data_IF_884461666975
#
_entry.id   IF_884461666975
#
_cell.length_a   1.000
_cell.length_b   1.000
_cell.length_c   1.000
_cell.angle_alpha   90.00
_cell.angle_beta   90.00
_cell.angle_gamma   90.00
#
_symmetry.space_group_name_H-M   'P 1'
#
loop_
_entity.id
_entity.type
_entity.pdbx_description
1 polymer ?
#
# COMPACT_ATOMS: atom_id res chain seq x y z
N UNK A 1 -21.36 3.45 1.71
CA UNK A 1 -20.70 3.53 0.22
C UNK A 1 -20.16 2.13 -0.38
N UNK A 2 -20.19 1.44 -1.70
CA UNK A 2 -20.00 0.53 -2.16
C UNK A 2 -18.33 1.15 -2.80
N UNK A 3 -17.59 0.96 -2.62
CA UNK A 3 -16.38 1.97 -2.98
C UNK A 3 -16.34 1.08 -5.35
N UNK A 4 -16.79 2.43 -5.82
CA UNK A 4 -15.95 2.29 -7.19
C UNK A 4 -14.98 1.38 -8.06
N UNK A 5 -14.99 0.41 -8.39
CA UNK A 5 -13.29 -0.11 -8.94
C UNK A 5 -13.17 0.25 -10.16
N UNK A 6 -11.87 0.81 -9.82
CA UNK A 6 -11.36 2.31 -10.81
C UNK A 6 -10.65 1.07 -11.62
N UNK A 7 -11.17 1.00 -13.31
CA UNK A 7 -11.01 -0.40 -14.24
C UNK A 7 -9.43 0.25 -14.28
N UNK A 8 -8.20 -0.45 -13.94
CA UNK A 8 -6.99 -1.18 -14.22
C UNK A 8 -5.62 -1.25 -13.64
N UNK A 9 -5.75 -1.51 -12.29
CA UNK A 9 -5.22 -1.43 -11.48
C UNK A 9 -5.18 -2.35 -10.25
N UNK A 10 -5.72 -3.55 -10.39
CA UNK A 10 -6.59 -3.94 -8.83
C UNK A 10 -5.64 -4.90 -8.26
N UNK A 11 -4.44 -5.38 -9.28
CA UNK A 11 -3.60 -6.28 -8.56
C UNK A 11 -3.11 -6.74 -7.29
N UNK A 12 -2.52 -5.52 -7.14
CA UNK A 12 -2.31 -4.69 -5.75
C UNK A 12 -2.80 -3.60 -4.99
N UNK A 13 -4.43 -3.61 -5.24
CA UNK A 13 -5.08 -3.06 -4.55
C UNK A 13 -6.06 -3.73 -3.90
N UNK A 14 -6.44 -2.90 -2.74
CA UNK A 14 -6.68 -3.71 -1.84
C UNK A 14 -7.60 -2.51 -0.58
N UNK A 15 -8.87 -2.78 -0.62
CA UNK A 15 -9.66 -2.11 -0.25
C UNK A 15 -9.46 -2.48 1.24
N UNK A 16 -9.41 -1.45 2.11
CA UNK A 16 -9.34 -1.69 3.81
C UNK A 16 -10.36 -1.48 4.33
N UNK A 17 -11.55 -1.73 4.85
CA UNK A 17 -12.73 -1.32 5.82
C UNK A 17 -12.26 -1.31 7.12
N UNK A 18 -12.53 0.29 7.78
CA UNK A 18 -12.25 0.31 9.28
C UNK A 18 -11.85 1.65 9.07
N UNK A 19 -11.28 2.24 10.59
CA UNK A 19 -11.57 3.57 11.35
C UNK A 19 -12.46 4.84 10.40
N UNK A 20 -13.25 4.95 10.19
CA UNK A 20 -14.68 5.95 9.45
C UNK A 20 -14.51 5.70 8.10
N UNK A 21 -14.04 5.72 7.23
CA UNK A 21 -14.76 5.41 5.92
C UNK A 21 -14.18 4.37 4.66
N UNK A 22 -12.94 3.94 5.61
CA UNK A 22 -12.33 3.23 4.71
C UNK A 22 -11.54 3.73 3.60
N UNK A 23 -10.55 3.04 3.58
CA UNK A 23 -9.41 3.22 2.22
C UNK A 23 -9.02 2.60 0.95
N UNK A 24 -8.35 2.76 0.14
CA UNK A 24 -8.06 1.90 -0.94
C UNK A 24 -5.98 1.97 -0.94
N UNK A 25 -5.31 1.14 -0.71
CA UNK A 25 -4.11 1.12 -0.69
C UNK A 25 -3.61 0.46 -1.51
N UNK A 26 -2.47 0.64 -2.18
CA UNK A 26 -1.78 0.04 -3.60
C UNK A 26 -0.80 0.48 -3.51
N UNK A 27 0.40 -0.97 -3.55
CA UNK A 27 1.48 -0.79 -4.22
C UNK A 27 2.24 -1.22 -5.18
N UNK A 28 3.08 -0.72 -5.78
CA UNK A 28 3.39 -0.89 -7.13
C UNK A 28 5.24 -0.59 -6.75
N UNK A 29 5.69 -1.52 -7.69
CA UNK A 29 6.94 -1.82 -7.90
C UNK A 29 7.55 -0.84 -8.08
N UNK A 30 9.26 -0.75 -8.22
CA UNK A 30 9.96 0.34 -9.02
C UNK A 30 11.04 0.32 -9.61
N UNK A 31 12.02 0.44 -10.27
CA UNK A 31 12.94 0.27 -10.57
C UNK A 31 14.18 0.00 -9.91
N UNK A 32 13.70 0.63 -8.21
CA UNK A 32 15.01 0.55 -7.29
C UNK A 32 14.29 -0.38 -5.93
N UNK A 33 15.72 -1.24 -5.83
CA UNK A 33 15.63 -2.16 -5.36
C UNK A 33 14.84 -1.74 -3.56
N UNK A 34 14.12 -2.92 -2.94
CA UNK A 34 13.07 -2.73 -2.36
C UNK A 34 12.49 -1.39 -1.55
N UNK A 35 12.42 -0.27 -2.57
CA UNK A 35 11.57 0.34 -2.48
C UNK A 35 10.21 0.49 -3.83
N UNK A 36 9.30 1.04 -2.57
CA UNK A 36 7.85 0.85 -3.57
C UNK A 36 7.35 2.03 -3.86
N UNK A 37 6.33 2.11 -4.58
CA UNK A 37 5.31 3.01 -4.96
C UNK A 37 4.35 3.03 -3.73
N UNK A 38 3.95 3.01 -2.95
CA UNK A 38 2.74 3.23 -2.15
C UNK A 38 1.53 4.72 -2.59
N UNK A 39 0.22 4.61 -2.26
CA UNK A 39 -1.11 5.22 -2.69
C UNK A 39 -1.96 4.70 -1.50
N UNK A 40 -2.30 5.74 -0.85
CA UNK A 40 -4.11 5.90 0.04
C UNK A 40 -4.97 6.46 -0.52
N UNK A 41 -5.97 6.04 -1.37
CA UNK A 41 -6.90 6.50 -1.82
C UNK A 41 -8.36 6.66 -0.58
N UNK A 42 -8.90 7.84 -0.93
CA UNK A 42 -10.18 7.88 -0.06
C UNK A 42 -11.39 7.05 -0.93
N UNK A 43 -12.70 6.94 0.01
CA UNK A 43 -13.55 6.08 -1.15
C UNK A 43 -14.10 7.23 -2.29
N UNK A 44 -13.67 8.19 -2.09
CA UNK A 44 -14.28 8.94 -3.75
C UNK A 44 -13.08 9.24 -4.48
N UNK A 45 -11.74 8.79 -4.50
CA UNK A 45 -11.17 9.13 -5.28
C UNK A 45 -10.17 9.74 -4.87
N UNK A 46 -9.83 10.75 -3.76
CA UNK A 46 -9.03 11.63 -3.28
C UNK A 46 -7.87 10.74 -2.62
N UNK A 47 -6.55 11.70 -3.39
CA UNK A 47 -5.16 10.58 -2.87
C UNK A 47 -4.81 11.36 -1.72
N UNK A 48 -4.79 10.77 -0.42
CA UNK A 48 -4.31 10.69 0.50
C UNK A 48 -2.93 10.84 1.06
N UNK A 49 -2.47 9.55 0.49
CA UNK A 49 -0.69 9.57 0.65
C UNK A 49 -0.79 9.21 -0.79
N UNK A 50 1.05 9.37 -1.40
CA UNK A 50 1.43 8.97 -2.36
C UNK A 50 2.85 9.51 -2.54
N UNK A 51 4.05 8.12 -2.10
CA UNK A 51 5.16 8.40 -1.76
C UNK A 51 5.59 7.39 -1.82
N UNK A 52 7.55 7.00 -2.22
CA UNK A 52 8.44 6.01 -2.08
C UNK A 52 8.40 5.63 -0.61
N UNK A 53 8.60 4.16 -0.54
CA UNK A 53 8.81 3.78 0.64
C UNK A 53 9.49 2.33 0.69
N UNK A 54 10.29 2.44 1.68
CA UNK A 54 11.18 1.10 1.82
C UNK A 54 11.02 -0.34 2.54
N UNK A 55 11.12 -1.11 2.01
CA UNK A 55 11.02 -2.33 3.09
C UNK A 55 12.51 -2.57 3.73
N UNK A 56 12.49 -2.77 5.04
CA UNK A 56 13.72 -3.19 5.44
C UNK A 56 14.33 -4.70 5.75
N UNK A 57 13.06 -5.34 5.22
CA UNK A 57 13.12 -6.73 4.89
C UNK A 57 13.38 -7.15 3.69
N UNK A 58 14.21 -8.02 3.47
CA UNK A 58 14.36 -8.23 1.62
C UNK A 58 14.31 -9.78 0.99
N UNK A 59 13.24 -10.27 1.69
CA UNK A 59 12.79 -11.53 2.00
C UNK A 59 11.10 -10.98 1.24
N UNK A 60 10.91 -9.77 1.22
CA UNK A 60 9.57 -9.32 0.86
C UNK A 60 9.60 -9.81 -0.79
N UNK A 61 8.67 -10.57 -1.09
CA UNK A 61 8.68 -10.98 -2.82
C UNK A 61 6.98 -10.12 -3.00
N UNK A 62 7.13 -9.32 -4.15
CA UNK A 62 6.43 -8.20 -4.35
C UNK A 62 5.19 -9.07 -5.47
N UNK A 63 5.44 -9.91 -6.03
CA UNK A 63 5.04 -11.24 -7.45
C UNK A 63 3.80 -12.30 -6.34
N UNK A 64 4.32 -12.32 -5.04
CA UNK A 64 3.35 -13.10 -4.43
C UNK A 64 2.44 -12.50 -4.24
N UNK A 65 1.15 -13.34 -3.50
CA UNK A 65 -0.10 -12.66 -2.36
C UNK A 65 0.67 -12.15 -1.33
N UNK A 66 -0.09 -11.43 -0.96
CA UNK A 66 0.11 -10.15 0.05
C UNK A 66 -1.24 -9.61 0.58
N UNK A 67 -1.31 -9.30 1.93
CA UNK A 67 -2.56 -8.37 2.16
C UNK A 67 -2.15 -7.17 3.02
N UNK A 68 -2.67 -5.86 2.81
CA UNK A 68 -2.50 -4.46 4.12
C UNK A 68 -2.45 -4.75 4.70
N UNK A 69 -2.78 -4.57 6.38
CA UNK A 69 -3.06 -5.15 7.20
C UNK A 69 -3.57 -3.83 8.14
N UNK A 70 -3.92 -3.20 8.85
CA UNK A 70 -4.60 -2.29 9.81
C UNK A 70 -3.71 -1.59 10.79
N UNK A 71 -2.66 -1.27 10.41
CA UNK A 71 -1.29 -0.19 11.09
C UNK A 71 -0.27 0.26 10.52
N UNK A 72 -1.07 1.38 9.42
CA UNK A 72 -0.65 2.76 9.37
C UNK A 72 -0.92 3.70 8.46
N UNK A 73 0.14 4.70 8.96
CA UNK A 73 0.10 6.26 8.92
C UNK A 73 0.68 6.42 7.68
N UNK A 74 1.16 7.84 7.56
CA UNK A 74 1.71 8.47 6.17
C UNK A 74 3.37 8.39 6.73
N UNK A 75 3.90 7.93 7.30
CA UNK A 75 5.57 7.56 7.93
C UNK A 75 5.75 6.04 7.59
N UNK A 76 4.47 5.53 7.59
CA UNK A 76 4.72 3.78 7.60
C UNK A 76 3.81 2.99 7.41
N UNK A 77 3.41 1.78 6.36
CA UNK A 77 2.75 0.68 6.55
C UNK A 77 3.15 -0.40 6.98
N UNK A 78 2.14 -1.20 6.82
CA UNK A 78 2.52 -2.82 6.87
C UNK A 78 1.95 -3.72 6.05
N UNK A 79 2.23 -4.95 5.77
CA UNK A 79 1.66 -6.11 4.75
C UNK A 79 1.76 -7.10 5.23
N UNK A 80 1.39 -8.39 5.87
CA UNK A 80 1.28 -9.37 5.86
C UNK A 80 1.27 -10.52 4.54
N UNK A 81 2.37 -11.14 4.33
CA UNK A 81 2.97 -12.35 3.38
C UNK A 81 3.31 -13.54 4.28
N UNK A 82 2.98 -14.88 3.84
CA UNK A 82 3.56 -16.27 4.10
C UNK A 82 3.58 -16.22 5.20
N UNK A 83 2.60 -15.45 6.72
CA UNK A 83 3.04 -15.54 7.72
C UNK A 83 3.74 -14.33 8.50
N UNK A 84 4.56 -14.04 7.88
CA UNK A 84 5.29 -12.77 8.60
C UNK A 84 4.40 -11.17 7.98
N UNK A 85 4.95 -9.83 8.79
CA UNK A 85 4.53 -8.64 8.92
C UNK A 85 5.47 -7.84 7.99
N UNK A 86 5.62 -7.40 7.08
CA UNK A 86 6.41 -6.36 6.69
C UNK A 86 6.26 -5.23 7.12
N UNK A 87 7.32 -4.13 7.35
CA UNK A 87 7.18 -3.01 7.81
C UNK A 87 7.99 -1.83 6.35
N UNK A 88 7.08 -1.77 5.55
CA UNK A 88 7.14 -0.26 4.88
C UNK A 88 7.61 1.25 5.57
N UNK A 89 9.07 1.44 5.40
CA UNK A 89 9.15 3.06 5.77
C UNK A 89 9.36 4.04 5.09
N UNK A 90 9.05 5.05 5.09
CA UNK A 90 8.55 6.45 4.18
C UNK A 90 9.87 6.94 3.95
N UNK A 91 10.34 6.96 2.42
CA UNK A 91 11.41 7.74 2.06
C UNK A 91 11.59 9.09 1.48
N UNK A 92 10.64 9.15 0.57
CA UNK A 92 10.37 10.74 -0.33
C UNK A 92 8.99 10.76 -0.78
N UNK A 93 7.93 12.32 -0.97
CA UNK A 93 7.49 12.41 -1.66
C UNK A 93 7.07 12.03 -3.14
N UNK A 94 6.78 12.03 -4.03
CA UNK A 94 6.65 11.03 -5.33
C UNK A 94 6.15 12.59 -6.04
N UNK A 95 7.09 13.40 -7.17
CA UNK A 95 6.43 14.70 -7.54
C UNK A 95 5.76 14.45 -9.16
#
# INVERSE_FOLDING_TARGET
LKPRSVNGTMVHAQWLSGIAAGAWYELHNTEETLIFRFRRISPVGHIDVHGLYKVEDDTFIYGKDYSFVHYSNCKFFHVHQDGKIYRFEYLKPIN
#
